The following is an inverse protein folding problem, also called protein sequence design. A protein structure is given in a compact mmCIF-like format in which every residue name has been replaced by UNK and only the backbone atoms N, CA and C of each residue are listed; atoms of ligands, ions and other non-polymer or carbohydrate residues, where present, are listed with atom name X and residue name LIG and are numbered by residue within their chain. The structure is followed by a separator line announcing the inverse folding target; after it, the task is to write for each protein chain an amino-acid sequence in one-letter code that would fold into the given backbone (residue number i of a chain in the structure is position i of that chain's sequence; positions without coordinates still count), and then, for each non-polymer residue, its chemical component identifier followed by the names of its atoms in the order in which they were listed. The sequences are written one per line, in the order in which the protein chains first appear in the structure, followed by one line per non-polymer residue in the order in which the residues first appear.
data_IF_848424659255
#
_entry.id   IF_848424659255
#
_cell.length_a   1.000
_cell.length_b   1.000
_cell.length_c   1.000
_cell.angle_alpha   90.00
_cell.angle_beta   90.00
_cell.angle_gamma   90.00
#
_symmetry.space_group_name_H-M   'P 1'
#
loop_
_entity.id
_entity.type
_entity.pdbx_description
1 polymer ?
#
# COMPACT_ATOMS: atom_id res chain seq x y z
N UNK A 1 71.04 22.08 33.17
CA UNK A 1 71.61 21.35 31.41
C UNK A 1 70.72 22.59 30.46
N UNK A 2 71.09 23.11 29.62
CA UNK A 2 70.37 23.76 28.11
C UNK A 2 70.27 22.99 27.55
N UNK A 3 69.12 23.06 26.73
CA UNK A 3 69.15 23.57 25.58
C UNK A 3 68.49 24.29 24.54
N UNK A 4 68.78 24.89 23.77
CA UNK A 4 68.38 25.74 22.41
C UNK A 4 67.68 25.43 21.46
N UNK A 5 66.20 25.74 20.94
CA UNK A 5 66.20 26.02 19.59
C UNK A 5 64.75 26.35 19.34
N UNK A 6 64.94 27.72 19.04
CA UNK A 6 64.63 28.33 17.66
C UNK A 6 63.53 28.09 16.93
N UNK A 7 62.37 28.95 17.30
CA UNK A 7 61.29 29.16 16.36
C UNK A 7 61.39 30.05 14.99
N UNK A 8 61.49 29.57 13.89
CA UNK A 8 61.21 30.42 12.53
C UNK A 8 60.04 30.74 12.02
N UNK A 9 59.95 31.83 11.92
CA UNK A 9 58.45 32.34 11.03
C UNK A 9 58.65 31.90 9.18
N UNK A 10 57.72 31.30 8.50
CA UNK A 10 56.87 31.11 7.31
C UNK A 10 55.80 31.99 7.18
N UNK A 11 56.29 32.90 6.06
CA UNK A 11 55.53 33.83 5.64
C UNK A 11 54.43 33.21 4.83
N UNK A 12 53.31 33.23 4.80
CA UNK A 12 52.05 32.78 3.70
C UNK A 12 51.70 33.78 2.63
N UNK A 13 52.17 33.35 1.58
CA UNK A 13 52.01 33.55 0.13
C UNK A 13 50.35 34.02 -0.08
N UNK A 14 49.75 35.21 -0.31
CA UNK A 14 48.78 34.90 -0.92
C UNK A 14 49.06 34.72 -2.42
N UNK A 15 48.06 33.47 -2.67
CA UNK A 15 47.57 33.41 -3.86
C UNK A 15 46.27 34.13 -4.42
N UNK A 16 46.33 35.14 -5.08
CA UNK A 16 45.06 35.21 -5.76
C UNK A 16 44.21 34.03 -7.05
N UNK A 17 43.15 33.86 -6.06
CA UNK A 17 41.86 33.19 -6.88
C UNK A 17 40.90 33.93 -7.50
N UNK A 18 41.45 33.82 -9.35
CA UNK A 18 41.01 34.04 -9.79
C UNK A 18 39.24 33.48 -9.88
N UNK A 19 37.51 34.16 -9.68
CA UNK A 19 36.40 33.97 -9.51
C UNK A 19 36.16 34.04 -10.98
N UNK A 20 35.81 33.00 -11.88
CA UNK A 20 35.34 33.13 -13.14
C UNK A 20 33.38 33.82 -12.79
N UNK A 21 33.72 34.84 -13.50
CA UNK A 21 32.13 35.33 -14.04
C UNK A 21 31.13 34.11 -14.18
N UNK A 22 30.42 33.66 -13.30
CA UNK A 22 28.94 32.73 -13.49
C UNK A 22 28.31 33.95 -14.33
N UNK A 23 28.31 33.72 -15.56
CA UNK A 23 26.88 34.13 -16.56
C UNK A 23 25.60 33.66 -16.23
N UNK A 24 25.09 34.94 -15.95
CA UNK A 24 23.31 34.24 -15.45
C UNK A 24 22.77 33.24 -16.76
N UNK A 25 23.12 32.45 -17.06
CA UNK A 25 22.45 31.71 -18.19
C UNK A 25 20.91 30.95 -17.03
N UNK A 26 20.36 31.98 -17.76
CA UNK A 26 18.70 31.62 -17.35
C UNK A 26 18.41 30.13 -17.81
N UNK A 27 18.47 29.25 -16.59
CA UNK A 27 17.92 27.87 -16.36
C UNK A 27 16.36 27.78 -17.26
N UNK A 28 16.42 27.62 -18.81
CA UNK A 28 15.66 27.00 -19.41
C UNK A 28 14.57 26.15 -19.09
N UNK A 29 13.59 25.81 -18.91
CA UNK A 29 12.45 25.30 -18.21
C UNK A 29 12.43 24.09 -19.37
N UNK A 30 13.45 22.54 -19.06
CA UNK A 30 12.75 21.76 -19.52
C UNK A 30 11.92 21.11 -19.13
N UNK A 31 10.63 21.42 -20.18
CA UNK A 31 9.27 20.23 -19.78
C UNK A 31 9.76 18.72 -19.47
N UNK A 32 10.31 18.46 -18.13
CA UNK A 32 10.06 17.14 -17.79
C UNK A 32 9.06 16.86 -18.40
N UNK A 33 8.85 15.95 -19.28
CA UNK A 33 7.76 15.12 -19.79
C UNK A 33 6.95 14.36 -18.65
N UNK A 34 6.15 14.10 -17.69
CA UNK A 34 5.55 13.99 -16.61
C UNK A 34 5.53 12.46 -17.02
N UNK A 35 6.43 11.52 -15.98
CA UNK A 35 6.41 10.13 -16.24
C UNK A 35 4.62 9.60 -16.01
N UNK A 36 4.39 8.94 -17.15
CA UNK A 36 3.06 8.20 -17.16
C UNK A 36 2.42 7.03 -15.89
N UNK A 37 1.90 7.64 -14.94
CA UNK A 37 1.39 6.76 -13.63
C UNK A 37 0.83 5.36 -14.25
N UNK A 38 0.98 4.37 -13.26
CA UNK A 38 -0.26 3.28 -13.62
C UNK A 38 -1.46 3.60 -13.28
N UNK A 39 -1.66 4.86 -12.47
CA UNK A 39 -2.98 5.11 -12.59
C UNK A 39 -3.81 5.91 -13.61
N UNK A 40 -2.47 6.72 -14.30
CA UNK A 40 -3.47 7.12 -15.74
C UNK A 40 -4.22 6.56 -16.25
N UNK A 41 -5.72 7.66 -16.18
CA UNK A 41 -7.14 7.02 -16.52
C UNK A 41 -7.82 6.51 -16.02
N UNK A 42 -7.57 6.04 -14.92
CA UNK A 42 -8.30 5.18 -14.03
C UNK A 42 -9.56 6.39 -13.42
N UNK A 43 -10.64 6.24 -13.41
CA UNK A 43 -11.67 7.22 -12.75
C UNK A 43 -11.95 6.82 -11.00
N UNK A 44 -11.73 5.36 -10.63
CA UNK A 44 -11.93 5.26 -9.43
C UNK A 44 -10.69 4.06 -10.23
N UNK A 45 -10.40 3.99 -8.13
CA UNK A 45 -9.13 3.22 -7.88
C UNK A 45 -9.18 2.22 -6.78
N UNK A 46 -9.25 1.19 -6.88
CA UNK A 46 -9.43 0.20 -5.84
C UNK A 46 -8.13 -0.77 -5.25
N UNK A 47 -7.36 -0.53 -4.42
CA UNK A 47 -6.13 -0.95 -3.84
C UNK A 47 -6.63 -2.25 -2.95
N UNK A 48 -6.01 -3.25 -3.30
CA UNK A 48 -6.62 -4.99 -2.73
C UNK A 48 -4.89 -5.38 -2.35
N UNK A 49 -4.96 -4.92 -1.14
CA UNK A 49 -3.51 -4.46 -0.01
C UNK A 49 -3.61 -5.97 0.75
N UNK A 50 -2.98 -7.42 -0.06
CA UNK A 50 -3.09 -8.41 0.51
C UNK A 50 -4.66 -9.30 -0.08
N UNK A 51 -4.18 -9.20 -1.54
CA UNK A 51 -5.40 -10.09 -2.45
C UNK A 51 -5.54 -11.27 -2.34
N UNK A 52 -4.54 -11.98 -1.77
CA UNK A 52 -5.29 -13.46 -1.56
C UNK A 52 -4.79 -14.13 -2.79
N UNK A 53 -6.66 -14.78 -2.92
CA UNK A 53 -7.22 -15.32 -4.67
C UNK A 53 -7.43 -14.41 -5.09
N UNK A 54 -7.66 -13.30 -5.00
CA UNK A 54 -8.30 -11.95 -5.22
C UNK A 54 -9.89 -11.84 -5.05
N UNK A 55 -10.55 -12.41 -4.66
CA UNK A 55 -11.68 -12.64 -4.58
C UNK A 55 -12.64 -10.74 -4.25
N UNK A 56 -11.83 -10.26 -3.75
CA UNK A 56 -12.41 -8.81 -3.00
C UNK A 56 -12.78 -7.82 -4.39
N UNK A 57 -11.42 -8.11 -5.76
CA UNK A 57 -11.32 -7.36 -7.13
C UNK A 57 -13.05 -8.08 -7.67
N UNK A 58 -12.71 -9.59 -7.30
CA UNK A 58 -14.19 -10.51 -7.95
C UNK A 58 -15.52 -9.76 -7.34
N UNK A 59 -15.82 -9.31 -6.13
CA UNK A 59 -16.86 -8.42 -5.84
C UNK A 59 -17.05 -7.27 -6.05
N UNK A 60 -15.87 -6.30 -6.46
CA UNK A 60 -15.87 -5.28 -7.03
C UNK A 60 -16.57 -5.39 -8.72
N UNK A 61 -16.06 -6.29 -9.57
CA UNK A 61 -16.06 -6.01 -10.62
C UNK A 61 -17.87 -7.34 -11.34
N UNK A 62 -17.51 -7.87 -9.97
CA UNK A 62 -18.95 -9.37 -10.78
C UNK A 62 -19.60 -9.32 -8.99
N UNK A 63 -20.30 -8.06 -8.99
CA UNK A 63 -20.95 -8.40 -7.41
C UNK A 63 -22.44 -9.51 -7.07
N UNK A 64 -23.04 -9.21 -8.59
CA UNK A 64 -24.02 -10.09 -8.46
C UNK A 64 -23.84 -11.88 -8.73
N UNK A 65 -22.58 -12.32 -9.14
CA UNK A 65 -21.97 -13.35 -8.39
C UNK A 65 -21.85 -13.71 -6.86
N UNK A 66 -21.52 -12.47 -5.94
CA UNK A 66 -21.30 -12.44 -5.10
C UNK A 66 -22.54 -12.21 -3.83
N UNK A 67 -23.56 -12.30 -3.49
CA UNK A 67 -24.62 -12.13 -2.85
C UNK A 67 -24.21 -12.26 -1.46
N UNK A 68 -23.48 -13.04 -0.81
CA UNK A 68 -23.12 -13.09 0.33
C UNK A 68 -21.82 -12.51 0.77
N UNK A 69 -21.00 -11.58 -0.19
CA UNK A 69 -20.12 -10.55 0.32
C UNK A 69 -20.82 -8.90 0.25
N UNK A 70 -21.28 -9.11 1.81
CA UNK A 70 -22.36 -7.88 2.09
C UNK A 70 -21.60 -6.64 2.53
N UNK A 71 -20.14 -7.25 3.31
CA UNK A 71 -19.63 -6.03 3.85
C UNK A 71 -18.93 -5.38 3.05
N UNK A 72 -18.04 -6.18 1.33
CA UNK A 72 -17.42 -5.28 0.20
C UNK A 72 -18.52 -5.03 -0.44
N UNK A 73 -19.65 -5.42 -0.55
CA UNK A 73 -20.41 -4.98 -1.49
C UNK A 73 -21.43 -3.48 -0.84
N UNK A 74 -21.47 -3.44 0.02
CA UNK A 74 -21.94 -2.49 0.68
C UNK A 74 -21.08 -1.72 0.88
N UNK A 75 -19.32 -1.43 0.59
CA UNK A 75 -18.49 -0.60 1.13
C UNK A 75 -18.32 0.23 -0.63
N UNK A 76 -18.32 -0.74 -1.34
CA UNK A 76 -18.14 -0.84 -2.84
C UNK A 76 -19.60 0.35 -3.25
N UNK A 77 -20.75 0.04 -2.66
CA UNK A 77 -21.59 0.89 -3.24
C UNK A 77 -21.92 2.20 -2.80
N UNK A 78 -21.65 2.51 -1.28
CA UNK A 78 -21.14 3.44 -0.77
C UNK A 78 -20.25 4.16 -1.04
N UNK A 79 -18.88 3.80 -1.54
CA UNK A 79 -18.39 4.73 -2.11
C UNK A 79 -17.69 4.97 -3.33
N UNK A 80 -17.98 3.98 -4.26
CA UNK A 80 -18.41 4.24 -5.40
C UNK A 80 -19.63 4.43 -6.30
N UNK A 81 -20.66 4.55 -5.56
CA UNK A 81 -22.33 4.57 -6.49
C UNK A 81 -22.75 2.96 -6.60
N UNK A 82 -24.00 2.74 -6.57
CA UNK A 82 -24.71 2.02 -7.35
C UNK A 82 -24.72 1.70 -8.62
N UNK A 83 -24.39 3.07 -9.49
CA UNK A 83 -24.51 3.13 -10.52
C UNK A 83 -23.72 2.78 -11.12
N UNK A 84 -22.49 2.27 -10.59
CA UNK A 84 -20.90 2.41 -11.38
C UNK A 84 -20.75 1.58 -12.24
N UNK A 85 -19.86 1.56 -13.18
CA UNK A 85 -19.20 1.16 -14.11
C UNK A 85 -17.97 0.72 -14.30
N UNK A 86 -17.32 -0.96 -14.37
CA UNK A 86 -16.32 -1.22 -14.26
C UNK A 86 -14.89 -0.63 -14.75
N UNK A 87 -15.12 -0.23 -16.09
CA UNK A 87 -14.36 0.45 -16.86
C UNK A 87 -13.83 1.95 -16.19
N UNK A 88 -14.51 2.23 -15.50
CA UNK A 88 -14.01 3.35 -14.80
C UNK A 88 -13.35 3.04 -13.87
N UNK A 89 -12.66 1.48 -13.52
CA UNK A 89 -12.07 0.97 -12.71
C UNK A 89 -10.80 0.92 -13.23
N UNK A 90 -9.47 0.79 -11.74
CA UNK A 90 -8.30 0.27 -11.89
C UNK A 90 -8.19 -0.86 -10.45
N UNK A 91 -7.94 -1.74 -10.57
CA UNK A 91 -7.71 -2.74 -9.77
C UNK A 91 -5.92 -3.18 -9.50
N UNK A 92 -5.57 -2.33 -8.60
CA UNK A 92 -3.74 -2.93 -7.80
C UNK A 92 -3.58 -3.81 -6.73
N UNK A 93 -4.26 -5.00 -7.09
CA UNK A 93 -3.94 -6.16 -6.36
C UNK A 93 -2.38 -6.59 -5.59
N UNK A 94 -2.09 -6.47 -4.76
CA UNK A 94 -1.22 -7.09 -4.10
C UNK A 94 -1.05 -8.22 -3.56
N UNK A 95 -0.10 -9.29 -4.01
CA UNK A 95 -0.02 -10.62 -3.21
C UNK A 95 0.93 -10.80 -3.87
N UNK A 96 1.99 -11.16 -2.48
CA UNK A 96 3.37 -11.73 -2.31
C UNK A 96 2.95 -13.55 -2.58
N UNK A 97 2.34 -14.05 -2.22
CA UNK A 97 2.20 -15.63 -2.21
C UNK A 97 2.50 -16.05 -3.70
N UNK A 98 3.66 -16.99 -4.24
CA UNK A 98 4.27 -17.26 -4.89
C UNK A 98 2.86 -18.35 -5.14
N UNK A 99 2.54 -18.81 -4.65
CA UNK A 99 1.23 -19.79 -4.81
C UNK A 99 -0.29 -19.27 -5.50
N UNK A 100 -0.17 -18.17 -5.48
CA UNK A 100 -1.57 -17.25 -5.95
C UNK A 100 -1.13 -16.68 -7.49
N UNK A 101 0.09 -16.66 -7.80
CA UNK A 101 0.32 -15.75 -8.90
C UNK A 101 -0.40 -16.93 -10.15
N UNK A 102 -0.34 -18.01 -10.36
CA UNK A 102 -0.87 -18.78 -11.29
C UNK A 102 -2.60 -17.77 -11.41
N UNK A 103 -2.93 -18.23 -10.08
CA UNK A 103 -4.36 -17.52 -10.22
C UNK A 103 -4.69 -16.51 -10.65
N UNK A 104 -3.75 -15.08 -10.28
CA UNK A 104 -3.94 -13.85 -10.31
C UNK A 104 -3.59 -13.63 -11.85
N UNK A 105 -2.82 -14.76 -12.71
CA UNK A 105 -2.33 -14.61 -14.29
C UNK A 105 -3.73 -14.93 -14.77
N UNK A 106 -4.39 -15.93 -14.60
CA UNK A 106 -5.89 -16.17 -14.76
C UNK A 106 -6.87 -15.11 -14.49
N UNK A 107 -6.98 -14.08 -13.65
CA UNK A 107 -8.09 -13.14 -13.19
C UNK A 107 -7.30 -11.91 -14.17
N UNK A 108 -6.51 -11.57 -14.44
CA UNK A 108 -5.81 -10.57 -15.75
C UNK A 108 -6.21 -11.33 -16.79
N UNK A 109 -6.01 -12.19 -16.90
CA UNK A 109 -6.96 -12.40 -18.78
C UNK A 109 -7.96 -12.72 -18.82
N UNK A 110 -8.91 -13.19 -17.54
CA UNK A 110 -10.51 -12.87 -17.22
C UNK A 110 -10.97 -11.25 -16.98
N UNK A 111 -10.52 -10.69 -16.65
CA UNK A 111 -10.57 -8.90 -16.53
C UNK A 111 -10.51 -8.48 -17.66
N UNK A 112 -9.47 -8.82 -18.48
CA UNK A 112 -9.00 -7.71 -19.67
C UNK A 112 -9.84 -8.59 -21.01
N UNK A 113 -10.73 -9.60 -20.64
CA UNK A 113 -11.67 -10.14 -21.78
C UNK A 113 -13.02 -9.37 -21.20
N UNK A 114 -13.07 -9.27 -20.47
CA UNK A 114 -13.98 -8.00 -19.65
C UNK A 114 -14.00 -6.55 -19.90
N UNK A 115 -12.63 -6.03 -20.21
CA UNK A 115 -12.59 -5.04 -20.62
C UNK A 115 -12.16 -3.95 -19.61
N UNK A 116 -12.12 -4.87 -18.51
CA UNK A 116 -11.46 -4.17 -17.16
C UNK A 116 -10.40 -4.00 -16.87
N UNK A 117 -9.54 -2.68 -15.85
CA UNK A 117 -8.53 -3.11 -15.77
C UNK A 117 -7.88 -3.64 -14.02
N UNK A 118 -7.19 -5.20 -14.36
CA UNK A 118 -6.68 -5.70 -13.17
C UNK A 118 -5.04 -5.87 -13.21
N UNK A 119 -4.89 -5.70 -12.51
CA UNK A 119 -2.68 -4.74 -12.14
C UNK A 119 -2.73 -5.77 -10.82
N UNK A 120 -1.85 -7.57 -10.96
CA UNK A 120 -1.55 -7.84 -10.29
C UNK A 120 -0.23 -7.45 -9.86
N UNK A 121 0.43 -7.23 -8.63
CA UNK A 121 1.73 -6.68 -8.43
C UNK A 121 2.24 -8.01 -7.16
N UNK A 122 2.99 -8.74 -7.57
CA UNK A 122 3.21 -10.02 -6.90
C UNK A 122 4.66 -9.70 -5.65
N UNK A 123 4.52 -8.54 -5.02
CA UNK A 123 5.09 -7.65 -4.07
C UNK A 123 4.41 -7.66 -2.69
N UNK A 124 4.92 -7.71 -1.70
CA UNK A 124 4.36 -8.02 -0.47
C UNK A 124 4.42 -5.91 -0.03
N UNK A 125 3.44 -5.23 0.52
CA UNK A 125 3.57 -4.12 0.72
C UNK A 125 3.99 -4.12 2.58
N UNK A 126 4.74 -3.33 3.11
CA UNK A 126 5.39 -2.75 4.07
C UNK A 126 5.60 -0.88 4.05
N UNK A 127 6.38 -0.97 5.44
CA UNK A 127 6.90 0.57 5.02
C UNK A 127 7.98 1.28 4.56
N UNK A 128 8.46 -0.12 4.14
CA UNK A 128 10.08 0.33 3.14
C UNK A 128 10.06 -0.72 2.36
N UNK A 129 11.02 0.26 0.93
CA UNK A 129 11.33 -0.96 0.12
C UNK A 129 12.28 -2.03 0.45
N UNK A 130 12.60 -3.51 -0.25
CA UNK A 130 13.33 -4.60 0.06
C UNK A 130 13.09 -5.69 -0.31
N UNK A 131 13.73 -6.65 0.94
CA UNK A 131 12.64 -8.02 0.73
C UNK A 131 12.16 -8.14 2.12
N UNK A 132 11.18 -8.97 2.50
CA UNK A 132 10.78 -9.79 3.31
C UNK A 132 10.92 -10.92 3.64
N UNK A 133 10.61 -12.00 4.56
CA UNK A 133 10.73 -13.14 4.37
C UNK A 133 9.04 -13.46 4.99
N UNK A 134 8.09 -14.56 4.11
CA UNK A 134 7.37 -14.52 4.96
C UNK A 134 7.23 -16.14 5.12
N UNK A 135 6.68 -16.73 6.20
CA UNK A 135 6.44 -18.18 6.21
C UNK A 135 4.95 -18.68 5.58
N UNK A 136 5.23 -20.01 5.55
CA UNK A 136 3.80 -21.23 5.34
C UNK A 136 3.81 -22.43 6.04
N UNK A 137 2.35 -22.87 6.40
CA UNK A 137 2.20 -24.01 6.58
C UNK A 137 2.30 -25.07 5.44
N UNK A 138 2.94 -26.16 5.43
CA UNK A 138 3.04 -27.26 4.03
C UNK A 138 1.08 -27.62 3.78
N UNK A 139 -0.38 -27.19 4.70
CA UNK A 139 -0.91 -27.63 4.47
C UNK A 139 -2.13 -26.71 3.74
N UNK A 140 -2.18 -26.86 2.42
CA UNK A 140 -2.92 -26.33 1.38
C UNK A 140 -4.43 -25.70 1.69
N UNK A 141 -4.91 -26.22 2.65
CA UNK A 141 -6.39 -26.75 2.94
C UNK A 141 -7.19 -25.65 3.52
N UNK A 142 -6.76 -24.48 3.38
CA UNK A 142 -7.49 -22.94 4.02
C UNK A 142 -6.73 -21.98 3.30
N UNK A 143 -6.55 -22.00 1.70
CA UNK A 143 -5.52 -21.13 1.08
C UNK A 143 -4.77 -20.01 1.62
N UNK A 144 -3.38 -20.98 2.34
CA UNK A 144 -2.49 -20.57 3.41
C UNK A 144 -3.00 -20.30 4.71
N UNK A 145 -3.44 -20.04 4.79
CA UNK A 145 -3.91 -19.47 6.71
C UNK A 145 -2.17 -19.17 7.11
N UNK A 146 -1.66 -18.53 7.15
CA UNK A 146 -0.18 -18.24 7.98
C UNK A 146 0.67 -17.80 7.16
N UNK A 147 0.51 -17.62 5.81
CA UNK A 147 1.30 -16.58 5.02
C UNK A 147 1.74 -15.60 5.60
N UNK A 148 2.17 -15.16 6.81
CA UNK A 148 2.82 -14.28 7.50
C UNK A 148 4.14 -13.49 7.44
N UNK A 149 4.39 -12.55 7.71
CA UNK A 149 5.97 -12.52 8.28
C UNK A 149 6.13 -12.66 9.60
N UNK A 150 5.18 -13.51 10.49
CA UNK A 150 5.60 -13.86 11.23
C UNK A 150 5.36 -15.91 11.84
N UNK A 151 6.38 -16.53 11.90
CA UNK A 151 6.22 -18.02 12.09
C UNK A 151 4.98 -18.31 13.19
N UNK A 152 3.85 -18.87 12.74
CA UNK A 152 3.43 -18.97 13.56
C UNK A 152 3.66 -20.37 14.79
N UNK A 153 3.55 -19.59 16.04
CA UNK A 153 3.63 -20.62 17.30
C UNK A 153 3.64 -22.09 17.51
N UNK A 154 2.72 -22.69 16.46
CA UNK A 154 2.69 -23.58 16.35
C UNK A 154 3.41 -24.79 14.90
N UNK A 155 4.26 -24.04 14.23
CA UNK A 155 4.73 -24.49 12.84
C UNK A 155 6.10 -25.13 13.37
N UNK A 156 6.31 -24.47 14.56
CA UNK A 156 8.64 -24.69 14.57
C UNK A 156 8.55 -25.91 14.32
N UNK A 157 9.20 -25.97 13.08
CA UNK A 157 10.44 -26.92 12.67
C UNK A 157 9.48 -27.39 11.11
N UNK A 158 8.29 -26.75 10.96
CA UNK A 158 7.79 -27.73 9.31
C UNK A 158 7.50 -26.37 8.66
N UNK A 159 7.39 -24.96 9.10
CA UNK A 159 7.23 -23.72 8.38
C UNK A 159 8.62 -23.76 6.96
N UNK A 160 8.44 -23.38 5.83
CA UNK A 160 8.97 -23.17 4.95
C UNK A 160 9.21 -21.45 4.49
N UNK A 161 10.17 -21.17 4.37
CA UNK A 161 10.69 -19.47 4.43
C UNK A 161 10.81 -19.09 2.65
N UNK A 162 9.91 -18.10 2.39
CA UNK A 162 9.99 -17.46 0.90
C UNK A 162 10.02 -16.19 1.78
N UNK A 163 11.77 -15.94 0.42
CA UNK A 163 11.84 -14.46 0.14
C UNK A 163 10.92 -13.74 -0.87
N UNK A 164 10.46 -12.89 -0.23
CA UNK A 164 9.52 -11.92 -1.32
C UNK A 164 9.69 -10.19 -1.63
N UNK A 165 9.92 -9.97 -2.88
CA UNK A 165 10.22 -8.33 -2.97
C UNK A 165 9.53 -7.63 -2.05
N UNK A 166 9.53 -6.53 -1.50
CA UNK A 166 8.57 -5.66 -0.94
C UNK A 166 8.65 -4.29 -1.53
N UNK A 167 7.49 -3.41 -1.04
CA UNK A 167 7.71 -2.03 -1.21
C UNK A 167 7.38 -1.19 -0.07
N UNK A 168 7.71 -0.05 -0.03
CA UNK A 168 7.28 1.08 0.56
C UNK A 168 5.58 1.16 0.19
N UNK A 169 4.69 1.18 0.51
CA UNK A 169 3.05 1.41 -0.14
C UNK A 169 3.02 2.99 -0.06
N UNK A 170 3.70 3.75 1.05
CA UNK A 170 2.76 5.34 0.81
C UNK A 170 3.83 5.73 -0.71
N UNK A 171 4.66 5.10 -0.71
CA UNK A 171 5.50 5.96 -2.24
C UNK A 171 5.29 5.13 -3.34
N UNK A 172 4.72 4.11 -3.38
CA UNK A 172 4.46 3.63 -4.63
C UNK A 172 2.79 4.59 -5.14
N UNK A 173 1.67 4.49 -4.01
CA UNK A 173 0.73 5.35 -3.74
C UNK A 173 0.90 7.08 -4.41
N UNK A 174 2.07 7.27 -3.63
CA UNK A 174 2.36 8.62 -4.58
C UNK A 174 3.06 8.82 -5.73
N UNK A 175 3.98 8.33 -6.38
CA UNK A 175 4.66 7.72 -7.66
C UNK A 175 2.87 7.56 -8.28
N UNK A 176 2.87 6.69 -8.31
CA UNK A 176 1.23 5.68 -9.28
C UNK A 176 -0.02 6.24 -9.44
N UNK A 177 -0.57 6.58 -8.24
CA UNK A 177 -2.06 6.97 -8.12
C UNK A 177 -2.34 8.74 -7.66
N UNK A 178 -1.18 9.23 -6.97
CA UNK A 178 -1.49 10.83 -6.12
C UNK A 178 -1.55 11.35 -7.74
N UNK A 179 -2.34 12.41 -7.58
CA UNK A 179 -2.36 13.30 -9.26
C UNK A 179 -2.51 12.37 -10.42
N UNK A 180 -3.30 11.07 -10.51
CA UNK A 180 -3.21 10.11 -11.67
C UNK A 180 -3.71 10.97 -12.39
N UNK A 181 -3.57 11.35 -13.73
CA UNK A 181 -4.47 12.08 -15.02
C UNK A 181 -5.71 10.84 -14.99
N UNK A 182 -7.19 11.98 -14.76
CA UNK A 182 -8.52 11.28 -15.14
C UNK A 182 -8.59 10.83 -15.99
N UNK A 183 -9.02 10.10 -16.74
CA UNK A 183 -9.90 9.63 -17.96
C UNK A 183 -10.74 10.82 -18.39
N UNK A 184 -10.48 10.98 -19.60
CA UNK A 184 -11.90 11.92 -20.49
C UNK A 184 -13.00 11.62 -20.84
N UNK A 185 -13.08 10.42 -20.52
CA UNK A 185 -14.50 9.67 -20.52
C UNK A 185 -14.60 8.62 -19.44
N UNK A 186 -15.77 9.33 -18.33
CA UNK A 186 -16.27 8.30 -17.64
C UNK A 186 -17.67 7.56 -18.34
N UNK A 187 -17.91 6.39 -18.07
CA UNK A 187 -19.17 5.73 -18.33
C UNK A 187 -19.95 5.15 -17.04
N UNK A 188 -19.54 5.07 -16.07
CA UNK A 188 -20.52 4.85 -14.84
C UNK A 188 -21.75 6.94 -14.95
N UNK A 189 -22.60 6.22 -13.63
CA UNK A 189 -23.68 7.43 -13.46
C UNK A 189 -23.58 7.59 -12.01
N UNK A 190 -22.50 8.73 -11.37
CA UNK A 190 -22.23 9.07 -10.74
C UNK A 190 -23.13 10.16 -9.55
N UNK A 191 -24.21 10.24 -9.88
CA UNK A 191 -25.56 11.12 -9.55
C UNK A 191 -25.60 10.97 -7.98
N UNK A 192 -25.69 9.07 -7.79
CA UNK A 192 -25.78 9.06 -6.42
C UNK A 192 -25.06 9.10 -5.39
N UNK A 193 -23.67 9.57 -5.64
CA UNK A 193 -22.78 9.74 -4.90
C UNK A 193 -22.61 11.72 -4.97
N UNK A 194 -22.27 12.33 -3.35
CA UNK A 194 -22.21 13.58 -3.92
C UNK A 194 -21.43 13.81 -4.76
N UNK A 195 -21.37 15.03 -5.73
CA UNK A 195 -20.97 15.27 -6.72
C UNK A 195 -19.14 16.10 -6.35
N UNK A 196 -18.97 16.39 -4.97
CA UNK A 196 -18.26 16.98 -4.53
C UNK A 196 -17.29 15.53 -4.31
N UNK A 197 -17.66 14.22 -3.87
CA UNK A 197 -16.48 13.39 -3.83
C UNK A 197 -15.67 12.57 -4.79
N UNK A 198 -16.08 12.90 -6.08
CA UNK A 198 -15.44 12.87 -7.25
C UNK A 198 -14.87 11.35 -7.55
N UNK A 199 -13.78 11.13 -8.28
CA UNK A 199 -12.72 10.12 -8.43
C UNK A 199 -12.19 9.46 -6.97
N UNK A 200 -12.49 7.92 -6.41
CA UNK A 200 -12.11 7.39 -5.59
C UNK A 200 -10.80 6.92 -5.32
N UNK A 201 -10.21 6.96 -4.33
CA UNK A 201 -9.18 5.86 -4.39
C UNK A 201 -9.89 4.59 -2.67
N UNK A 202 -10.05 3.71 -2.97
CA UNK A 202 -10.79 2.84 -2.00
C UNK A 202 -9.51 1.67 -1.58
N UNK A 203 -9.04 1.35 -0.68
CA UNK A 203 -8.14 0.34 -0.13
C UNK A 203 -8.99 -0.52 1.06
N UNK A 204 -8.59 -1.81 0.33
CA UNK A 204 -8.62 -2.62 1.24
C UNK A 204 -7.00 -3.22 1.76
N UNK A 205 -7.39 -3.44 3.35
CA UNK A 205 -5.92 -3.86 3.62
C UNK A 205 -6.00 -5.25 4.70
N UNK A 206 -5.29 -6.04 4.19
CA UNK A 206 -5.08 -7.27 5.51
C UNK A 206 -3.88 -8.11 4.40
N UNK A 207 -3.59 -8.19 5.66
CA UNK A 207 -1.75 -7.99 5.11
C UNK A 207 -0.71 -8.98 6.66
N UNK A 208 -1.55 -9.66 7.42
CA UNK A 208 -0.67 -10.48 7.78
C UNK A 208 -0.08 -10.06 9.34
N UNK A 209 -0.41 -8.95 9.77
CA UNK A 209 0.65 -7.96 10.40
C UNK A 209 1.03 -7.27 9.76
N UNK A 210 1.48 -6.79 9.02
CA UNK A 210 1.58 -5.58 8.09
C UNK A 210 1.26 -4.14 8.57
N UNK A 211 0.16 -4.56 8.91
CA UNK A 211 -1.14 -3.37 9.12
C UNK A 211 -0.71 -2.60 10.58
N UNK A 212 0.33 -2.81 11.18
CA UNK A 212 0.88 -2.13 12.28
C UNK A 212 2.18 -1.61 11.67
N UNK A 213 2.28 -1.54 10.62
CA UNK A 213 3.74 -0.66 10.37
C UNK A 213 3.10 0.16 9.12
N UNK A 214 2.30 -0.68 7.99
CA UNK A 214 1.92 0.22 7.06
C UNK A 214 1.28 1.45 7.48
N UNK A 215 0.06 1.24 8.02
CA UNK A 215 -1.01 1.88 8.30
C UNK A 215 -0.20 3.18 9.19
N UNK A 216 0.31 3.41 10.06
CA UNK A 216 1.06 3.97 10.98
C UNK A 216 2.18 4.97 9.42
N UNK A 217 2.54 4.37 8.52
CA UNK A 217 3.35 4.96 7.28
C UNK A 217 2.43 5.72 6.11
N UNK A 218 1.34 4.88 6.14
CA UNK A 218 1.09 5.83 5.21
C UNK A 218 -0.32 7.14 6.00
N UNK A 219 -0.08 6.57 6.99
CA UNK A 219 -0.73 8.19 7.76
C UNK A 219 0.54 9.26 8.39
N UNK A 220 1.46 9.28 8.82
CA UNK A 220 2.29 9.74 8.80
C UNK A 220 3.30 10.83 7.73
N UNK A 221 3.51 9.76 6.35
CA UNK A 221 3.63 10.19 4.87
C UNK A 221 2.49 11.17 4.51
N UNK A 222 1.81 11.36 5.26
CA UNK A 222 0.28 12.15 4.76
C UNK A 222 -0.18 11.08 3.34
N UNK A 223 -0.14 10.26 2.86
CA UNK A 223 -0.24 9.28 1.68
C UNK A 223 -1.92 9.23 1.96
N UNK A 224 -2.20 8.73 3.52
CA UNK A 224 -3.91 8.65 3.66
C UNK A 224 -4.33 9.62 3.50
N UNK A 225 -4.18 10.75 4.06
CA UNK A 225 -5.05 12.02 4.20
C UNK A 225 -5.07 12.84 2.82
N UNK A 226 -4.07 12.72 1.74
CA UNK A 226 -4.10 13.00 0.52
C UNK A 226 -4.72 12.46 -0.99
N UNK A 227 -4.89 11.15 -0.83
CA UNK A 227 -4.84 10.32 -1.34
C UNK A 227 -5.99 9.22 -1.32
N UNK A 228 -5.92 8.52 -0.37
CA UNK A 228 -7.12 7.66 0.19
C UNK A 228 -8.36 8.16 0.35
N UNK A 229 -9.47 7.63 -0.07
CA UNK A 229 -10.86 8.37 0.69
C UNK A 229 -10.79 7.51 2.06
N UNK A 230 -11.46 6.19 1.76
CA UNK A 230 -11.83 5.11 2.45
C UNK A 230 -10.75 3.98 2.55
N UNK A 231 -10.67 3.39 3.89
CA UNK A 231 -9.97 1.59 4.18
C UNK A 231 -10.57 0.94 4.64
N UNK A 232 -10.47 -0.32 4.38
CA UNK A 232 -11.29 -1.22 5.37
C UNK A 232 -10.44 -2.38 5.16
N UNK A 233 -10.49 -3.93 6.30
CA UNK A 233 -10.37 -4.89 5.98
C UNK A 233 -9.68 -5.37 7.82
N UNK A 234 -8.56 -6.05 7.56
CA UNK A 234 -8.38 -6.65 9.14
C UNK A 234 -7.27 -5.76 9.48
N UNK A 235 -7.39 -6.02 10.59
CA UNK A 235 -6.56 -5.85 11.82
C UNK A 235 -5.79 -7.07 12.51
N UNK A 236 -4.86 -8.00 12.23
CA UNK A 236 -4.08 -8.74 12.56
C UNK A 236 -4.14 -8.77 14.06
N UNK A 237 -4.84 -8.28 15.28
CA UNK A 237 -4.23 -8.04 17.01
C UNK A 237 -3.11 -9.07 17.34
N UNK A 238 -2.65 -10.24 16.66
CA UNK A 238 -2.22 -11.39 17.43
C UNK A 238 -0.35 -11.00 17.05
N UNK A 239 0.48 -11.34 17.65
CA UNK A 239 2.22 -11.68 17.84
C UNK A 239 2.36 -10.48 16.63
N UNK A 240 2.00 -9.08 16.81
CA UNK A 240 2.54 -8.09 16.28
C UNK A 240 4.27 -7.69 16.48
N UNK A 241 4.89 -8.19 15.48
CA UNK A 241 6.44 -7.86 15.85
C UNK A 241 6.94 -7.35 15.00
N UNK A 242 7.69 -6.05 15.15
CA UNK A 242 8.93 -5.46 14.28
C UNK A 242 10.15 -5.33 15.30
N UNK A 243 10.67 -5.54 14.12
CA UNK A 243 12.10 -5.58 14.66
C UNK A 243 12.66 -3.96 14.16
N UNK A 244 13.78 -3.52 15.86
CA UNK A 244 14.14 -2.06 15.89
C UNK A 244 14.97 -1.72 13.98
N UNK A 245 14.82 -0.82 13.62
CA UNK A 245 15.74 -0.52 12.33
C UNK A 245 17.01 -0.65 13.28
N UNK A 246 17.94 -0.38 11.92
CA UNK A 246 19.19 -0.37 12.57
C UNK A 246 19.99 0.35 13.30
N UNK A 247 19.58 1.61 13.71
CA UNK A 247 20.04 2.41 14.81
C UNK A 247 19.33 1.50 16.06
N UNK A 248 18.49 0.73 16.43
CA UNK A 248 18.19 0.09 17.47
C UNK A 248 17.17 0.98 17.94
N UNK A 249 16.61 1.82 17.56
CA UNK A 249 15.24 2.92 18.40
C UNK A 249 14.44 2.65 17.16
N UNK A 250 13.13 2.37 17.41
CA UNK A 250 11.81 1.93 17.26
C UNK A 250 12.03 0.58 17.18
N UNK A 251 11.13 -0.16 16.32
CA UNK A 251 10.38 -1.13 16.22
C UNK A 251 8.98 -1.27 17.45
N UNK A 252 8.30 -2.51 17.38
CA UNK A 252 6.66 -2.35 17.87
C UNK A 252 6.55 -3.83 18.23
N UNK A 253 6.66 -4.40 19.62
CA UNK A 253 6.44 -5.40 19.87
C UNK A 253 5.18 -5.66 20.85
N UNK A 254 4.04 -6.15 20.08
CA UNK A 254 3.03 -6.24 21.33
C UNK A 254 2.47 -7.77 20.80
N UNK A 255 2.83 -7.89 22.40
CA UNK A 255 2.45 -9.62 22.50
C UNK A 255 1.58 -9.92 23.34
N UNK A 256 0.48 -8.89 23.47
CA UNK A 256 -0.79 -9.08 24.08
C UNK A 256 -1.38 -8.33 22.88
N UNK A 257 -2.90 -9.61 22.89
CA UNK A 257 -3.76 -8.42 21.43
C UNK A 257 -4.47 -7.24 22.18
N UNK A 258 -4.39 -6.89 23.55
CA UNK A 258 -5.07 -6.05 24.06
C UNK A 258 -3.86 -4.88 23.73
N UNK A 259 -2.63 -4.51 23.74
CA UNK A 259 -1.46 -3.94 23.49
C UNK A 259 -1.73 -3.81 21.73
N UNK A 260 -1.82 -4.54 20.80
CA UNK A 260 -2.60 -4.88 19.20
C UNK A 260 -3.76 -3.68 19.45
N UNK A 261 -5.02 -3.93 19.98
CA UNK A 261 -6.10 -2.79 19.89
C UNK A 261 -6.10 -2.13 20.72
N UNK A 262 -5.03 -1.66 21.78
CA UNK A 262 -4.78 -0.01 22.33
C UNK A 262 -4.53 0.72 21.38
N UNK A 263 -3.14 -0.14 20.46
CA UNK A 263 -2.18 0.71 19.42
C UNK A 263 -2.75 1.44 18.27
N UNK A 264 -3.68 0.42 17.53
CA UNK A 264 -4.67 0.78 16.79
C UNK A 264 -5.50 1.90 16.99
N UNK A 265 -6.43 1.39 18.30
CA UNK A 265 -7.10 2.38 18.72
C UNK A 265 -6.41 4.44 19.02
N UNK A 266 -5.68 4.37 19.16
CA UNK A 266 -4.78 5.57 19.62
C UNK A 266 -4.24 5.72 18.11
N UNK A 267 -4.04 4.97 17.27
CA UNK A 267 -3.72 5.42 15.97
C UNK A 267 -4.91 6.32 15.53
N UNK A 268 -5.97 5.39 15.33
CA UNK A 268 -7.53 5.86 14.87
C UNK A 268 -7.62 7.34 15.90
N UNK A 269 -7.52 7.72 16.53
CA UNK A 269 -7.51 8.50 17.42
C UNK A 269 -6.74 9.84 16.99
N UNK A 270 -5.68 9.61 16.75
CA UNK A 270 -4.98 10.75 16.47
C UNK A 270 -5.03 10.78 14.76
N UNK A 271 -5.55 9.89 13.83
CA UNK A 271 -6.28 9.91 12.71
C UNK A 271 -7.29 11.02 12.70
N UNK A 272 -8.54 10.97 13.61
CA UNK A 272 -9.46 11.62 13.62
C UNK A 272 -9.33 13.15 14.11
N UNK A 273 -7.59 12.68 14.48
CA UNK A 273 -7.72 14.73 15.25
C UNK A 273 -7.14 14.96 13.83
N UNK A 274 -7.28 14.66 13.08
CA UNK A 274 -6.05 15.37 11.94
C UNK A 274 -7.54 15.77 10.81
N UNK A 275 -7.65 17.45 10.52
CA UNK A 275 -8.31 18.45 9.78
C UNK A 275 -7.97 18.34 8.03
N UNK A 276 -8.89 17.94 7.38
CA UNK A 276 -8.49 18.25 6.08
C UNK A 276 -7.67 17.16 5.23
N UNK A 277 -8.29 16.03 6.28
CA UNK A 277 -8.33 14.91 5.77
C UNK A 277 -9.00 14.15 4.00
N UNK A 278 -8.86 13.89 3.69
CA UNK A 278 -9.78 13.20 2.59
C UNK A 278 -10.02 11.62 2.82
N UNK A 279 -9.11 10.51 3.70
CA UNK A 279 -10.13 10.06 3.99
C UNK A 279 -10.88 10.02 5.30
N UNK A 280 -11.97 9.46 4.87
CA UNK A 280 -13.89 10.13 5.72
C UNK A 280 -13.68 8.86 6.74
N UNK A 281 -13.11 7.46 6.54
CA UNK A 281 -12.94 6.61 7.64
C UNK A 281 -12.19 5.77 7.42
N UNK A 282 -11.73 4.85 8.68
CA UNK A 282 -10.81 3.38 8.66
C UNK A 282 -11.94 2.60 9.06
N UNK A 283 -12.36 1.46 8.45
CA UNK A 283 -13.22 0.74 9.52
C UNK A 283 -12.83 -0.60 9.63
N UNK A 284 -13.06 -1.48 10.25
CA UNK A 284 -12.63 -2.56 10.82
C UNK A 284 -13.95 -3.49 9.54
N UNK A 285 -13.20 -4.42 8.86
CA UNK A 285 -14.52 -5.38 8.12
C UNK A 285 -13.71 -5.73 7.15
N UNK A 286 -13.27 -7.41 7.28
CA UNK A 286 -13.01 -7.83 5.81
C UNK A 286 -14.35 -8.59 5.88
N UNK A 287 -14.34 -9.61 4.81
CA UNK A 287 -15.17 -10.11 3.65
C UNK A 287 -14.88 -11.39 3.23
N UNK A 288 -14.45 -12.37 4.32
CA UNK A 288 -14.17 -14.08 3.89
C UNK A 288 -14.92 -14.88 3.18
N UNK A 289 -16.31 -13.95 3.04
CA UNK A 289 -17.74 -15.08 2.85
C UNK A 289 -17.38 -16.20 1.81
N UNK A 290 -16.14 -15.65 0.95
CA UNK A 290 -16.05 -16.79 -0.08
C UNK A 290 -14.05 -16.84 -0.09
N UNK A 291 -13.80 -17.14 0.87
CA UNK A 291 -12.59 -17.98 0.92
C UNK A 291 -12.17 -18.29 0.14
N UNK A 292 -12.67 -19.50 -0.63
CA UNK A 292 -12.51 -20.75 -1.79
C UNK A 292 -12.92 -20.01 -3.61
N UNK A 293 -12.89 -18.51 -2.65
CA UNK A 293 -14.12 -18.10 -4.56
C UNK A 293 -15.71 -18.69 -4.95
N UNK A 294 -14.88 -20.21 -4.92
CA UNK A 294 -16.84 -21.32 -5.36
C UNK A 294 -16.77 -20.86 -6.97
N UNK A 295 -16.59 -19.58 -7.24
CA UNK A 295 -17.28 -19.37 -8.94
C UNK A 295 -16.27 -19.57 -10.01
N UNK A 296 -16.48 -19.94 -10.59
CA UNK A 296 -15.68 -19.60 -12.28
C UNK A 296 -15.11 -18.77 -12.80
N UNK A 297 -14.39 -18.86 -13.65
CA UNK A 297 -13.76 -17.32 -14.37
C UNK A 297 -14.41 -17.83 -15.68
#
# INVERSE_FOLDING_TARGET
MLLIIWLHSLKSQSADFDVPHVSHERFENKHETRKNKLGDGCYHVFLDVGANIGVHSRFLYEPDSYPDARIARSIFGKEFGASRDNRDFCVFAFEPNPNHFARHVKLTKHFEKLGVRYYHLPVAVSDSDGFIFFYHNKDDRDEEIGFGDHQLLGARGNAVEEMVPKIRLADWIMDEIHERKLPTKVFGNYSDINPKDGPKVVMKMDIESQEYAVLPDLMFSGVLCKTIDYVFGEFHIWWVRYEPGPSGRGGLNLERGEDGRNFVKQLLRSFHSVKNCVTSEISPGDDESHLHDGIPL
#
